data_IF_190359075219
#
_entry.id   IF_190359075219
#
_cell.length_a   1.000
_cell.length_b   1.000
_cell.length_c   1.000
_cell.angle_alpha   90.00
_cell.angle_beta   90.00
_cell.angle_gamma   90.00
#
_symmetry.space_group_name_H-M   'P 1'
#
loop_
_entity.id
_entity.type
_entity.pdbx_description
1 polymer ?
#
# COMPACT_ATOMS: atom_id res chain seq x y z
N UNK A 1 6.49 16.22 -8.71
CA UNK A 1 6.03 15.27 -9.57
C UNK A 1 5.16 14.71 -9.54
N UNK A 2 4.58 13.97 -10.53
CA UNK A 2 3.30 13.15 -10.37
C UNK A 2 3.61 11.40 -9.57
N UNK A 3 4.54 11.32 -9.75
CA UNK A 3 5.51 9.93 -8.98
C UNK A 3 5.38 9.78 -7.87
N UNK A 4 5.45 11.13 -6.83
CA UNK A 4 5.42 11.23 -5.67
C UNK A 4 4.12 11.28 -4.95
N UNK A 5 3.01 11.55 -5.57
CA UNK A 5 2.00 11.62 -5.54
C UNK A 5 1.37 10.43 -5.62
N UNK A 6 1.69 9.45 -6.17
CA UNK A 6 1.24 8.13 -6.60
C UNK A 6 1.75 7.30 -5.66
N UNK A 7 3.42 7.40 -5.46
CA UNK A 7 3.62 6.60 -3.96
C UNK A 7 3.12 7.11 -2.62
N UNK A 8 2.50 8.33 -2.44
CA UNK A 8 1.80 8.80 -1.38
C UNK A 8 0.56 8.23 -1.18
N UNK A 9 -0.26 8.07 -2.19
CA UNK A 9 -1.70 7.09 -2.26
C UNK A 9 -1.53 5.84 -1.88
N UNK A 10 -0.55 5.35 -2.81
CA UNK A 10 -0.09 3.72 -2.41
C UNK A 10 0.17 3.25 -1.19
N UNK A 11 1.25 4.89 0.02
CA UNK A 11 1.31 3.87 1.21
C UNK A 11 0.12 4.49 2.14
N UNK A 12 -0.59 4.97 1.85
CA UNK A 12 -1.86 5.65 2.72
C UNK A 12 -2.85 4.49 2.29
N UNK A 13 -3.22 3.90 0.88
CA UNK A 13 -3.80 3.10 1.06
C UNK A 13 -3.48 1.53 1.49
N UNK A 14 -2.12 1.03 1.24
CA UNK A 14 -1.35 0.32 1.72
C UNK A 14 -1.57 0.14 3.50
N UNK A 15 -1.73 1.20 4.26
CA UNK A 15 -1.62 1.15 5.71
C UNK A 15 -3.32 0.93 6.07
N UNK A 16 -3.96 1.98 5.43
CA UNK A 16 -5.40 1.68 5.52
C UNK A 16 -6.14 0.23 5.51
N UNK A 17 -5.57 -0.56 4.88
CA UNK A 17 -5.62 -2.07 4.49
C UNK A 17 -4.79 -2.64 5.52
N UNK A 18 -4.10 -2.14 6.15
CA UNK A 18 -3.01 -3.29 7.57
C UNK A 18 -4.39 -2.90 8.59
N UNK A 19 -4.84 -1.77 8.84
CA UNK A 19 -5.82 -1.49 9.78
C UNK A 19 -7.01 -2.23 9.85
N UNK A 20 -7.51 -2.47 8.30
CA UNK A 20 -8.64 -3.40 8.49
C UNK A 20 -8.46 -4.68 8.36
N UNK A 21 -7.39 -5.91 8.16
CA UNK A 21 -6.75 -6.48 8.49
C UNK A 21 -6.47 -6.89 9.83
N UNK A 22 -6.65 -5.82 10.94
CA UNK A 22 -6.12 -5.90 12.24
C UNK A 22 -4.69 -6.40 12.07
N UNK A 23 -3.86 -5.71 11.32
CA UNK A 23 -2.39 -6.05 11.83
C UNK A 23 -1.51 -4.86 11.57
N UNK A 24 -2.40 -3.96 11.57
CA UNK A 24 -1.40 -2.31 11.65
C UNK A 24 -0.16 -2.02 12.70
N UNK A 25 -0.65 -2.91 14.10
CA UNK A 25 0.29 -3.19 15.43
C UNK A 25 1.51 -3.96 15.29
N UNK A 26 1.33 -5.08 14.05
CA UNK A 26 3.12 -5.16 13.50
C UNK A 26 4.27 -4.42 12.97
N UNK A 27 4.38 -3.27 14.02
CA UNK A 27 5.33 -2.23 13.51
C UNK A 27 6.27 -2.41 12.34
N UNK A 28 7.16 -3.62 12.81
CA UNK A 28 7.92 -3.99 12.10
C UNK A 28 7.59 -4.24 10.23
N UNK A 29 6.65 -5.14 10.17
CA UNK A 29 5.80 -5.06 9.03
C UNK A 29 5.57 -3.78 8.57
N UNK A 30 4.87 -3.08 9.47
CA UNK A 30 4.62 -1.71 8.73
C UNK A 30 5.69 -0.97 8.09
N UNK A 31 7.00 -1.09 9.22
CA UNK A 31 8.34 -0.21 8.58
C UNK A 31 8.59 -0.73 7.20
N UNK A 32 8.73 -2.00 7.13
CA UNK A 32 9.55 -2.82 6.30
C UNK A 32 8.36 -2.30 4.82
N UNK A 33 7.31 -2.63 5.01
CA UNK A 33 6.33 -2.30 3.96
C UNK A 33 6.69 -0.97 3.24
N UNK A 34 6.17 0.44 4.35
CA UNK A 34 6.27 1.65 3.79
C UNK A 34 8.12 1.76 3.32
N UNK A 35 9.33 1.11 3.58
CA UNK A 35 10.50 1.13 3.13
C UNK A 35 10.61 0.36 2.25
N UNK A 36 9.85 -0.86 1.32
CA UNK A 36 9.73 -1.41 -0.06
C UNK A 36 8.63 -0.31 -0.95
N UNK A 37 8.04 -0.19 -0.39
CA UNK A 37 7.23 0.89 -1.20
C UNK A 37 7.99 1.87 -2.02
N UNK A 38 8.62 2.71 -1.14
CA UNK A 38 9.59 3.78 -1.60
C UNK A 38 11.23 3.37 -2.30
N UNK A 39 11.11 2.11 -2.47
CA UNK A 39 12.01 1.86 -3.54
C UNK A 39 11.51 1.26 -4.90
N UNK A 40 9.95 1.24 -5.43
CA UNK A 40 9.64 0.33 -6.37
C UNK A 40 9.69 1.54 -7.81
N UNK A 41 9.66 0.59 -8.46
CA UNK A 41 9.79 1.79 -9.76
C UNK A 41 8.39 1.72 -10.17
N UNK A 42 8.14 2.91 -11.36
CA UNK A 42 6.78 3.32 -11.67
C UNK A 42 5.40 2.50 -12.04
N UNK A 43 6.13 1.25 -12.86
CA UNK A 43 5.37 0.18 -13.58
C UNK A 43 5.01 -0.71 -11.93
N UNK A 44 5.79 -1.16 -11.21
CA UNK A 44 5.56 -1.85 -10.18
C UNK A 44 4.47 -1.32 -8.59
N UNK A 45 4.29 0.29 -8.69
CA UNK A 45 3.71 1.07 -8.05
C UNK A 45 2.40 0.98 -8.52
N UNK A 46 2.44 0.71 -10.04
CA UNK A 46 0.79 0.75 -10.89
C UNK A 46 -0.30 -0.69 -10.80
N UNK A 47 1.01 -1.48 -10.66
CA UNK A 47 0.55 -2.49 -10.34
C UNK A 47 0.06 -3.08 -8.90
N UNK A 48 0.58 -2.48 -7.91
CA UNK A 48 -0.12 -2.54 -6.49
C UNK A 48 -0.90 -1.88 -6.44
N UNK A 49 -1.19 -0.21 -6.41
CA UNK A 49 -2.45 -0.06 -6.39
C UNK A 49 -3.20 -0.70 -6.91
N UNK A 50 -4.08 -1.78 -7.97
CA UNK A 50 -4.42 -2.74 -8.42
C UNK A 50 -4.73 -3.73 -8.15
N UNK A 51 -3.82 -4.18 -6.88
CA UNK A 51 -3.50 -5.15 -6.36
C UNK A 51 -4.45 -4.85 -4.81
N UNK A 52 -3.72 -3.53 -4.59
CA UNK A 52 -4.24 -3.48 -3.26
C UNK A 52 -5.71 -2.60 -3.75
N UNK A 53 -6.15 -2.79 -4.51
CA UNK A 53 -7.95 -2.02 -4.87
C UNK A 53 -8.77 -3.12 -5.03
N UNK A 54 -8.31 -4.33 -5.59
CA UNK A 54 -8.88 -5.62 -5.66
C UNK A 54 -9.01 -6.16 -4.25
N UNK A 55 -8.23 -6.65 -3.63
CA UNK A 55 -8.16 -6.87 -2.16
C UNK A 55 -9.17 -6.21 -1.07
N UNK A 56 -8.96 -4.98 -1.76
CA UNK A 56 -9.97 -3.56 -0.66
C UNK A 56 -11.55 -4.78 -0.75
N UNK A 57 -11.75 -4.51 -2.59
CA UNK A 57 -13.21 -4.76 -2.74
C UNK A 57 -13.65 -6.44 -2.83
N UNK A 58 -12.56 -7.70 -2.35
CA UNK A 58 -13.06 -8.32 -2.20
C UNK A 58 -13.05 -8.86 -0.57
N UNK A 59 -12.62 -7.61 0.53
CA UNK A 59 -12.84 -7.37 1.48
C UNK A 59 -13.98 -6.62 2.34
N UNK A 60 -14.70 -5.71 1.32
CA UNK A 60 -15.69 -5.16 1.54
C UNK A 60 -17.16 -5.88 0.84
N UNK A 61 -16.90 -6.68 -0.21
CA UNK A 61 -18.23 -7.68 -0.36
C UNK A 61 -18.31 -8.80 0.59
#
# INVERSE_FOLDING_TARGET
TADQHQLQALRERAMALLTTLAVADDIKLVDWLQQRLGLLEQRDTAMLHRLLHDIEKNITK
#
